data_IF_762820633236
#
_entry.id   IF_762820633236
#
_cell.length_a   1.000
_cell.length_b   1.000
_cell.length_c   1.000
_cell.angle_alpha   90.00
_cell.angle_beta   90.00
_cell.angle_gamma   90.00
#
_symmetry.space_group_name_H-M   'P 1'
#
loop_
_entity.id
_entity.type
_entity.pdbx_description
1 polymer ?
#
# COMPACT_ATOMS: atom_id res chain seq x y z
N UNK A 1 -31.87 2.15 16.70
CA UNK A 1 -30.74 3.52 17.51
C UNK A 1 -29.84 3.81 16.39
N UNK A 2 -30.17 4.76 16.19
CA UNK A 2 -29.33 5.70 15.17
C UNK A 2 -27.62 5.84 15.57
N UNK A 3 -26.80 5.28 14.92
CA UNK A 3 -25.36 5.32 15.09
C UNK A 3 -24.76 7.10 14.94
N UNK A 4 -24.98 7.71 15.82
CA UNK A 4 -24.36 9.28 16.14
C UNK A 4 -23.12 9.34 15.06
N UNK A 5 -22.78 8.63 14.57
CA UNK A 5 -21.42 8.79 13.93
C UNK A 5 -21.01 10.11 13.59
N UNK A 6 -19.71 10.25 13.32
CA UNK A 6 -19.60 11.61 12.72
C UNK A 6 -18.68 11.22 11.70
N UNK A 7 -18.87 11.61 10.11
CA UNK A 7 -17.69 11.27 9.47
C UNK A 7 -16.89 12.37 9.16
N UNK A 8 -15.61 12.41 8.77
CA UNK A 8 -14.58 13.45 8.53
C UNK A 8 -14.05 13.45 6.77
N UNK A 9 -14.27 13.92 6.36
CA UNK A 9 -14.00 13.66 4.86
C UNK A 9 -12.66 14.12 4.69
N UNK A 10 -11.49 13.14 3.94
CA UNK A 10 -9.99 13.44 3.33
C UNK A 10 -9.96 13.17 2.39
N UNK A 11 -8.64 13.95 1.75
CA UNK A 11 -8.43 13.44 0.18
C UNK A 11 -8.71 11.42 -0.03
N UNK A 12 -7.38 11.27 0.82
CA UNK A 12 -7.28 9.51 0.62
C UNK A 12 -8.19 8.57 1.77
N UNK A 13 -8.58 9.06 2.78
CA UNK A 13 -8.81 8.17 3.69
C UNK A 13 -10.11 9.42 4.21
N UNK A 14 -11.34 8.55 4.71
CA UNK A 14 -12.43 9.48 5.94
C UNK A 14 -12.29 8.78 6.45
N UNK A 15 -12.47 9.19 7.86
CA UNK A 15 -12.39 8.94 9.20
C UNK A 15 -14.15 8.78 10.00
N UNK A 16 -14.06 8.00 10.60
CA UNK A 16 -15.84 7.71 10.85
C UNK A 16 -15.02 8.04 12.89
N UNK A 17 -16.00 8.57 13.39
CA UNK A 17 -16.22 8.57 14.72
C UNK A 17 -17.55 8.29 15.41
N UNK A 18 -17.38 7.34 16.16
CA UNK A 18 -18.69 6.67 17.05
C UNK A 18 -18.33 7.49 18.48
N UNK A 19 -18.83 7.91 18.96
CA UNK A 19 -18.82 9.25 19.93
C UNK A 19 -19.09 7.92 21.35
N UNK A 20 -20.37 7.46 21.13
CA UNK A 20 -20.85 6.20 21.94
C UNK A 20 -20.13 5.20 22.23
N UNK A 21 -18.95 4.33 22.07
CA UNK A 21 -17.85 3.66 21.46
C UNK A 21 -16.42 4.17 22.29
N UNK A 22 -16.48 5.42 22.32
CA UNK A 22 -15.25 6.19 22.73
C UNK A 22 -15.35 5.59 24.28
N UNK A 23 -13.77 5.14 24.68
CA UNK A 23 -13.07 4.80 26.18
C UNK A 23 -12.65 5.49 26.48
N UNK A 24 -11.81 6.25 25.39
CA UNK A 24 -10.36 6.87 25.76
C UNK A 24 -9.67 7.79 24.64
N UNK A 25 -10.47 8.65 24.42
CA UNK A 25 -10.38 10.15 23.23
C UNK A 25 -8.41 10.25 23.26
N UNK A 26 -7.76 10.38 24.51
CA UNK A 26 -6.25 10.28 25.06
C UNK A 26 -5.64 9.89 23.73
N UNK A 27 -5.41 8.52 23.50
CA UNK A 27 -4.86 7.59 22.56
C UNK A 27 -4.73 8.17 21.39
N UNK A 28 -5.95 8.59 20.79
CA UNK A 28 -5.82 9.24 19.88
C UNK A 28 -5.33 10.75 19.15
N UNK A 29 -4.89 11.48 20.72
CA UNK A 29 -4.68 12.72 20.44
C UNK A 29 -2.96 12.71 20.73
N UNK A 30 -2.50 11.88 21.40
CA UNK A 30 -1.68 11.97 21.61
C UNK A 30 -0.66 10.77 20.87
N UNK A 31 -1.38 9.78 20.11
CA UNK A 31 -0.36 9.23 19.05
C UNK A 31 -0.32 10.25 17.72
N UNK A 32 -1.47 10.97 17.11
CA UNK A 32 -1.53 11.96 15.77
C UNK A 32 -1.96 13.24 16.40
N UNK A 33 -1.15 14.26 17.42
CA UNK A 33 -2.14 15.83 17.50
C UNK A 33 -1.82 16.11 16.22
N UNK A 34 -1.66 15.54 15.14
CA UNK A 34 -1.53 17.12 13.67
C UNK A 34 -3.06 16.64 13.48
N UNK A 35 -3.81 15.11 13.63
CA UNK A 35 -4.60 14.52 13.03
C UNK A 35 -6.22 14.71 14.31
N UNK A 36 -5.69 14.31 15.39
CA UNK A 36 -6.55 14.43 16.49
C UNK A 36 -6.32 15.60 17.53
N UNK A 37 -6.98 16.86 17.71
CA UNK A 37 -7.10 17.83 18.05
C UNK A 37 -8.55 18.23 18.98
N UNK A 38 -8.53 17.60 20.63
CA UNK A 38 -9.55 18.46 21.18
C UNK A 38 -9.98 19.91 21.36
N UNK A 39 -9.15 20.43 20.84
CA UNK A 39 -8.89 21.96 21.15
C UNK A 39 -9.57 22.60 19.74
N UNK A 40 -9.87 21.88 18.92
CA UNK A 40 -9.81 22.26 17.91
C UNK A 40 -11.17 21.76 17.01
N UNK A 41 -11.74 22.33 16.40
CA UNK A 41 -13.13 22.22 15.74
C UNK A 41 -13.07 22.79 14.06
N UNK A 42 -13.25 21.08 13.12
CA UNK A 42 -13.60 19.72 14.03
C UNK A 42 -12.31 19.53 14.49
N UNK A 43 -12.13 18.64 15.38
CA UNK A 43 -11.34 17.72 16.42
C UNK A 43 -10.92 16.97 15.49
N UNK A 44 -10.89 16.31 14.35
CA UNK A 44 -10.62 15.67 13.40
C UNK A 44 -10.05 15.83 12.65
N UNK A 45 -8.64 16.21 12.05
CA UNK A 45 -8.34 16.92 10.06
C UNK A 45 -7.65 15.63 9.81
N UNK A 46 -8.55 15.45 8.84
CA UNK A 46 -8.02 14.16 7.78
C UNK A 46 -6.66 13.87 7.18
N UNK A 47 -6.88 15.83 6.98
CA UNK A 47 -5.41 15.35 5.68
C UNK A 47 -4.07 16.26 6.39
N UNK A 48 -4.12 15.71 7.84
CA UNK A 48 -3.08 16.39 8.42
C UNK A 48 -1.63 15.56 8.70
N UNK A 49 -1.92 14.25 8.23
CA UNK A 49 -1.17 13.21 8.26
C UNK A 49 -1.35 12.40 6.95
N UNK A 50 -0.39 11.54 6.38
CA UNK A 50 -0.72 10.13 5.64
C UNK A 50 -1.80 9.31 5.63
N UNK A 51 -2.44 9.32 5.04
CA UNK A 51 -3.54 8.38 5.27
C UNK A 51 -2.95 6.94 5.97
N UNK A 52 -1.81 6.04 5.53
CA UNK A 52 -1.49 5.02 6.36
C UNK A 52 -1.31 5.18 7.93
N UNK A 53 -0.63 6.56 8.17
CA UNK A 53 -0.47 6.49 9.55
C UNK A 53 -1.90 7.04 9.99
N UNK A 54 -2.69 7.85 9.72
CA UNK A 54 -4.16 7.63 10.56
C UNK A 54 -4.45 6.49 10.27
N UNK A 55 -4.91 5.38 9.22
CA UNK A 55 -5.28 4.08 9.57
C UNK A 55 -4.68 3.26 10.47
N UNK A 56 -3.07 3.52 10.55
CA UNK A 56 -2.60 2.88 11.64
C UNK A 56 -2.62 3.09 12.97
N UNK A 57 -2.77 4.50 13.51
CA UNK A 57 -3.52 5.40 14.51
C UNK A 57 -4.72 4.59 15.00
N UNK A 58 -5.62 4.51 13.82
CA UNK A 58 -7.13 3.79 13.84
C UNK A 58 -7.26 2.55 14.41
N UNK A 59 -6.44 1.43 13.99
CA UNK A 59 -5.97 0.56 14.32
C UNK A 59 -5.72 0.29 16.09
N UNK A 60 -5.02 1.45 16.48
CA UNK A 60 -4.76 1.16 17.65
C UNK A 60 -5.77 1.46 18.68
N UNK A 61 -7.16 1.58 17.92
CA UNK A 61 -8.15 1.97 18.88
C UNK A 61 -9.08 0.59 19.35
N UNK A 62 -8.83 0.43 20.71
CA UNK A 62 -8.94 -0.49 21.06
C UNK A 62 -10.92 -1.20 21.41
N UNK A 63 -11.50 0.03 21.18
CA UNK A 63 -12.87 -0.03 21.49
C UNK A 63 -13.76 0.19 20.14
N UNK A 64 -12.70 0.43 19.09
CA UNK A 64 -13.44 0.65 17.71
C UNK A 64 -14.25 1.89 17.28
N UNK A 65 -14.04 2.62 18.37
CA UNK A 65 -14.67 4.03 18.36
C UNK A 65 -14.07 5.23 16.93
N UNK A 66 -12.89 4.43 16.65
CA UNK A 66 -12.22 5.14 14.89
C UNK A 66 -12.23 4.22 14.23
N UNK A 67 -12.87 4.55 12.78
CA UNK A 67 -13.05 3.50 11.59
C UNK A 67 -12.37 4.68 10.47
N UNK A 68 -12.25 3.62 9.32
CA UNK A 68 -11.88 4.65 8.31
C UNK A 68 -12.74 4.32 6.93
N UNK A 69 -12.32 4.43 5.96
CA UNK A 69 -12.34 4.40 4.52
C UNK A 69 -11.73 4.76 3.97
N UNK A 70 -11.13 3.87 3.19
CA UNK A 70 -10.31 4.51 2.04
C UNK A 70 -10.96 5.13 0.90
N UNK A 71 -10.46 5.98 -0.04
CA UNK A 71 -10.83 6.82 -0.83
C UNK A 71 -10.27 6.75 -2.10
N UNK A 72 -8.54 5.70 -2.62
CA UNK A 72 -7.90 5.50 -3.18
C UNK A 72 -8.06 3.25 -2.99
N UNK A 73 -8.35 3.31 -4.07
CA UNK A 73 -8.29 1.79 -4.61
C UNK A 73 -8.50 0.41 -3.82
N UNK A 74 -9.42 -0.11 -3.53
CA UNK A 74 -9.28 -1.19 -2.99
C UNK A 74 -9.34 -2.74 -3.65
N UNK A 75 -8.80 -3.58 -2.32
CA UNK A 75 -9.18 -4.73 -2.92
C UNK A 75 -9.13 -5.50 -1.49
N UNK A 76 -9.47 -6.56 -1.26
CA UNK A 76 -10.06 -7.32 0.08
C UNK A 76 -8.08 -8.02 0.79
N UNK A 77 -8.63 -7.47 2.25
CA UNK A 77 -7.46 -7.70 3.08
C UNK A 77 -6.75 -6.39 3.56
N UNK A 78 -6.98 -5.38 2.74
CA UNK A 78 -6.37 -4.00 3.83
C UNK A 78 -5.26 -3.71 3.02
N UNK A 79 -5.06 -4.24 1.74
CA UNK A 79 -3.41 -3.61 1.43
C UNK A 79 -3.54 -2.93 0.07
N UNK A 80 -3.20 -1.41 -0.02
CA UNK A 80 -3.20 -0.76 -0.90
C UNK A 80 -2.87 -0.91 -2.15
N UNK A 81 -4.15 -1.12 -3.14
CA UNK A 81 -3.69 -1.13 -4.68
C UNK A 81 -2.98 0.17 -5.49
N UNK A 82 -2.12 -0.31 -6.16
CA UNK A 82 -1.61 0.69 -7.07
C UNK A 82 -1.38 0.54 -8.55
N UNK A 83 -1.81 1.51 -8.86
CA UNK A 83 -1.81 1.26 -10.60
C UNK A 83 -0.69 1.04 -11.24
N UNK A 84 -0.37 -0.50 -11.25
CA UNK A 84 0.58 -0.91 -12.58
C UNK A 84 0.70 -1.09 -13.47
N UNK A 85 1.13 -0.21 -14.30
CA UNK A 85 1.08 0.05 -15.91
C UNK A 85 2.42 -0.99 -16.37
N UNK A 86 2.36 -1.22 -17.70
CA UNK A 86 3.53 -2.48 -18.05
C UNK A 86 4.13 -1.34 -19.43
N UNK A 87 4.76 -1.55 -19.29
CA UNK A 87 6.00 -0.89 -20.10
C UNK A 87 7.12 -1.92 -20.97
N UNK A 88 7.83 -1.45 -21.96
CA UNK A 88 8.11 -2.37 -23.09
C UNK A 88 9.28 -3.61 -22.01
N UNK A 89 10.24 -2.82 -21.02
CA UNK A 89 10.67 -3.98 -20.52
C UNK A 89 10.65 -4.04 -18.65
N UNK A 90 8.86 -3.72 -18.64
CA UNK A 90 9.21 -3.47 -17.35
C UNK A 90 7.82 -3.19 -16.51
N UNK A 91 7.36 -3.12 -15.14
CA UNK A 91 6.42 -2.88 -14.65
C UNK A 91 6.09 -1.40 -13.76
N UNK A 92 5.67 -0.78 -13.91
CA UNK A 92 5.78 0.55 -13.04
C UNK A 92 4.82 1.37 -12.73
N UNK A 93 4.70 2.43 -11.66
CA UNK A 93 3.17 2.72 -10.97
C UNK A 93 4.04 4.26 -11.20
N UNK A 94 2.98 5.08 -11.44
CA UNK A 94 3.28 6.84 -11.45
C UNK A 94 3.11 6.71 -13.33
N UNK A 95 3.69 8.27 -13.84
CA UNK A 95 3.53 8.10 -15.02
C UNK A 95 4.98 7.91 -15.53
N UNK A 96 4.89 7.77 -17.21
CA UNK A 96 6.24 6.99 -18.00
C UNK A 96 7.03 7.75 -17.73
N UNK A 97 6.88 9.18 -17.94
CA UNK A 97 8.04 10.19 -17.91
C UNK A 97 8.32 10.44 -16.22
N UNK A 98 7.87 9.93 -15.36
CA UNK A 98 7.95 10.04 -13.63
C UNK A 98 7.41 9.06 -13.25
N UNK A 99 8.08 7.88 -12.99
CA UNK A 99 7.90 6.77 -12.54
C UNK A 99 8.43 7.05 -10.90
N UNK A 100 7.17 6.40 -10.26
CA UNK A 100 7.68 6.47 -8.54
C UNK A 100 8.02 5.03 -8.31
N UNK A 101 7.39 3.90 -9.11
CA UNK A 101 8.15 2.95 -8.65
C UNK A 101 8.54 1.90 -9.83
N UNK A 102 9.53 1.26 -10.24
CA UNK A 102 9.07 0.33 -11.32
C UNK A 102 10.24 -0.94 -10.79
N UNK A 103 9.41 -2.26 -11.51
CA UNK A 103 10.46 -3.60 -11.49
C UNK A 103 11.15 -3.34 -13.39
N UNK A 104 12.03 -3.54 -13.35
CA UNK A 104 12.59 -3.21 -14.83
C UNK A 104 12.96 -5.29 -15.37
N UNK A 105 12.93 -5.05 -16.37
CA UNK A 105 13.60 -7.17 -16.82
C UNK A 105 14.23 -6.69 -18.18
N UNK A 106 14.89 -7.58 -18.53
CA UNK A 106 15.28 -7.94 -19.55
C UNK A 106 14.98 -9.52 -20.22
N UNK A 107 14.95 -9.88 -21.30
CA UNK A 107 14.41 -10.87 -22.38
C UNK A 107 15.57 -11.91 -22.28
N UNK A 108 15.85 -13.03 -21.85
CA UNK A 108 17.18 -13.72 -22.48
C UNK A 108 16.58 -14.74 -23.07
N UNK A 109 15.81 -14.93 -24.39
CA UNK A 109 15.54 -15.71 -24.89
C UNK A 109 14.16 -15.98 -25.34
N UNK A 110 13.59 -17.08 -25.45
CA UNK A 110 12.27 -17.27 -25.25
C UNK A 110 11.05 -17.34 -24.42
N UNK A 111 12.14 -18.00 -23.43
CA UNK A 111 11.39 -18.23 -22.34
C UNK A 111 11.86 -18.10 -20.15
N UNK A 112 12.52 -17.25 -20.53
CA UNK A 112 13.54 -16.17 -19.67
C UNK A 112 13.46 -15.18 -19.61
N UNK A 113 13.35 -14.43 -18.28
CA UNK A 113 13.21 -13.19 -17.86
C UNK A 113 14.32 -12.64 -16.96
N UNK A 114 15.20 -12.06 -16.57
CA UNK A 114 16.25 -11.44 -15.95
C UNK A 114 15.73 -10.25 -15.26
N UNK A 115 15.62 -10.04 -13.99
CA UNK A 115 15.25 -9.12 -13.20
C UNK A 115 16.20 -8.47 -12.59
N UNK A 116 16.98 -7.08 -13.03
CA UNK A 116 18.09 -6.48 -12.99
C UNK A 116 17.70 -5.43 -11.39
N UNK A 117 17.06 -4.38 -12.10
CA UNK A 117 16.43 -3.65 -10.77
C UNK A 117 15.39 -3.55 -10.41
N UNK A 118 14.85 -2.92 -8.96
CA UNK A 118 13.48 -2.66 -8.32
C UNK A 118 13.84 -1.35 -7.99
N UNK A 119 13.03 -0.27 -8.41
CA UNK A 119 13.43 1.13 -7.66
C UNK A 119 12.04 1.61 -7.20
N UNK A 120 11.87 2.00 -5.93
CA UNK A 120 10.57 2.67 -5.28
C UNK A 120 11.34 3.76 -4.96
N UNK A 121 10.43 5.24 -4.91
CA UNK A 121 10.37 6.29 -4.54
C UNK A 121 9.99 6.35 -3.22
N UNK A 122 11.04 7.60 -2.23
CA UNK A 122 10.84 7.77 -0.52
C UNK A 122 9.23 7.88 -0.33
N UNK A 123 8.69 8.43 -1.20
CA UNK A 123 7.24 8.60 -1.21
C UNK A 123 6.14 7.11 -1.21
N UNK A 124 6.50 6.16 -1.59
CA UNK A 124 5.93 4.90 -1.85
C UNK A 124 6.66 3.83 -0.91
N UNK A 125 7.83 3.96 -0.62
CA UNK A 125 8.50 2.84 0.45
C UNK A 125 7.46 2.64 1.66
N UNK A 126 7.95 1.51 2.26
CA UNK A 126 6.99 0.89 3.21
C UNK A 126 6.07 0.90 3.02
N UNK A 127 5.17 1.12 2.03
CA UNK A 127 3.76 0.66 1.65
C UNK A 127 3.56 -0.42 0.67
N UNK A 128 4.36 -1.48 0.20
CA UNK A 128 4.01 -2.55 -0.24
C UNK A 128 4.44 -2.68 -1.84
N UNK A 129 4.53 -1.31 -2.40
CA UNK A 129 4.31 -1.44 -3.62
C UNK A 129 5.69 -2.07 -4.62
N UNK A 130 6.91 -2.34 -3.91
CA UNK A 130 8.01 -2.89 -4.10
C UNK A 130 7.46 -4.76 -4.58
N UNK A 131 7.25 -5.22 -3.71
CA UNK A 131 6.26 -6.14 -3.63
C UNK A 131 4.61 -6.58 -4.36
N UNK A 132 4.02 -5.68 -4.70
CA UNK A 132 2.96 -5.48 -5.54
C UNK A 132 3.43 -5.76 -7.12
N UNK A 133 4.60 -5.20 -7.46
CA UNK A 133 5.42 -5.04 -8.85
C UNK A 133 6.06 -6.48 -9.17
N UNK A 134 6.40 -7.23 -8.13
CA UNK A 134 6.99 -8.02 -8.24
C UNK A 134 6.28 -9.30 -8.16
N UNK A 135 4.88 -9.50 -7.27
CA UNK A 135 3.77 -10.37 -7.60
C UNK A 135 3.46 -10.07 -9.14
N UNK A 136 2.94 -8.93 -9.70
CA UNK A 136 2.99 -8.82 -10.94
C UNK A 136 3.18 -9.87 -11.73
N UNK A 137 4.83 -9.61 -11.82
CA UNK A 137 5.57 -9.73 -12.48
C UNK A 137 5.63 -11.66 -12.49
N UNK A 138 5.36 -11.95 -11.41
CA UNK A 138 5.29 -13.48 -11.02
C UNK A 138 3.67 -14.06 -11.92
N UNK A 139 3.01 -13.04 -12.20
CA UNK A 139 1.81 -13.50 -12.69
C UNK A 139 1.61 -13.60 -13.96
N UNK A 140 2.75 -12.34 -14.59
CA UNK A 140 2.61 -12.65 -16.40
C UNK A 140 3.64 -13.51 -16.62
N UNK A 141 4.87 -14.14 -15.50
CA UNK A 141 5.50 -15.37 -16.11
C UNK A 141 4.70 -16.14 -15.59
N UNK A 142 4.10 -16.80 -15.31
CA UNK A 142 3.26 -17.87 -14.92
C UNK A 142 1.98 -17.90 -16.57
N UNK A 143 1.53 -16.73 -16.83
CA UNK A 143 0.38 -16.64 -17.92
C UNK A 143 1.23 -17.09 -19.27
N UNK A 144 2.54 -16.48 -19.19
CA UNK A 144 3.01 -16.59 -20.74
C UNK A 144 4.07 -18.15 -20.20
N UNK A 145 4.15 -18.75 -19.59
CA UNK A 145 5.07 -19.45 -19.15
C UNK A 145 6.53 -19.54 -19.23
N UNK A 146 7.11 -18.16 -18.77
CA UNK A 146 8.23 -18.08 -18.50
C UNK A 146 8.91 -17.98 -17.36
N UNK A 147 10.17 -18.27 -17.24
CA UNK A 147 10.83 -18.43 -15.72
C UNK A 147 12.03 -17.16 -16.10
N UNK A 148 11.95 -16.80 -14.08
CA UNK A 148 12.47 -15.63 -13.90
C UNK A 148 13.58 -15.79 -13.36
N UNK A 149 15.08 -14.67 -13.50
CA UNK A 149 16.00 -14.98 -12.88
C UNK A 149 16.23 -13.62 -11.95
N UNK A 150 15.83 -13.51 -10.82
CA UNK A 150 16.09 -12.81 -9.72
C UNK A 150 16.89 -12.38 -9.41
N UNK A 151 17.87 -11.07 -10.48
CA UNK A 151 19.46 -10.32 -9.96
C UNK A 151 19.48 -9.74 -9.11
N UNK A 152 18.29 -8.48 -9.28
CA UNK A 152 18.50 -7.52 -8.61
C UNK A 152 17.74 -7.91 -6.70
N UNK A 153 19.14 -7.78 -5.93
CA UNK A 153 18.91 -8.09 -4.08
C UNK A 153 17.70 -8.34 -3.33
N UNK A 154 16.65 -6.84 -4.32
CA UNK A 154 15.16 -7.02 -3.65
C UNK A 154 14.42 -7.81 -4.28
N UNK A 155 14.47 -8.18 -5.63
CA UNK A 155 13.45 -9.15 -6.29
C UNK A 155 14.29 -10.54 -5.68
N UNK A 156 15.24 -10.53 -5.35
CA UNK A 156 15.80 -12.42 -4.80
C UNK A 156 15.11 -12.49 -3.62
N UNK A 157 15.51 -11.21 -2.69
CA UNK A 157 14.57 -11.50 -1.02
C UNK A 157 13.23 -11.30 -1.22
N UNK A 158 12.48 -11.00 -2.19
CA UNK A 158 10.88 -11.43 -2.19
C UNK A 158 10.49 -12.81 -2.82
N UNK A 159 11.72 -13.32 -3.86
CA UNK A 159 11.24 -14.79 -3.97
C UNK A 159 11.91 -16.05 -2.98
N UNK A 160 12.78 -15.65 -1.86
CA UNK A 160 13.10 -16.38 -0.83
C UNK A 160 12.18 -15.98 0.24
N UNK A 161 11.22 -15.30 0.39
CA UNK A 161 10.48 -15.20 1.01
C UNK A 161 9.07 -15.81 0.48
N UNK A 162 9.08 -15.94 -0.87
CA UNK A 162 7.20 -16.49 -1.07
C UNK A 162 7.20 -18.14 -1.66
N UNK A 163 7.26 -18.78 -0.96
CA UNK A 163 7.48 -20.19 -1.79
C UNK A 163 6.91 -20.88 -2.55
N UNK A 164 5.44 -19.86 -2.69
CA UNK A 164 4.87 -20.14 -3.61
C UNK A 164 5.17 -19.42 -4.82
N UNK A 165 6.55 -19.04 -5.00
CA UNK A 165 6.67 -18.49 -6.25
C UNK A 165 7.59 -19.37 -7.24
N UNK A 166 8.36 -20.16 -6.32
CA UNK A 166 8.92 -20.91 -6.94
C UNK A 166 8.93 -21.42 -8.10
N UNK A 167 7.63 -21.97 -8.55
CA UNK A 167 6.75 -22.59 -9.66
C UNK A 167 7.48 -21.81 -11.10
N UNK A 168 8.10 -20.67 -10.90
CA UNK A 168 7.84 -19.41 -11.91
C UNK A 168 9.95 -19.49 -11.69
N UNK A 169 10.58 -19.56 -10.73
CA UNK A 169 11.82 -19.19 -10.52
C UNK A 169 12.46 -20.52 -11.28
N UNK A 170 13.62 -19.58 -12.01
CA UNK A 170 14.92 -20.59 -12.64
C UNK A 170 16.13 -20.79 -11.70
#
# INVERSE_FOLDING_TARGET
>A
MSDDSKQYVGKDIDVIFHPGRCVHSAKCVSGLPGVFNIKKKPWVHVDGETADKIASQINNCPSGALDYVWKSHLLNGGKQMFEIKEGTNGFYVGEEDHKEAEIHFVQNGNHIIIVDHTIVSDSLKGQGVGQALVKRLVEFARTKGIKIMPLCPFAKSQFDRHEDYADVLL
#
